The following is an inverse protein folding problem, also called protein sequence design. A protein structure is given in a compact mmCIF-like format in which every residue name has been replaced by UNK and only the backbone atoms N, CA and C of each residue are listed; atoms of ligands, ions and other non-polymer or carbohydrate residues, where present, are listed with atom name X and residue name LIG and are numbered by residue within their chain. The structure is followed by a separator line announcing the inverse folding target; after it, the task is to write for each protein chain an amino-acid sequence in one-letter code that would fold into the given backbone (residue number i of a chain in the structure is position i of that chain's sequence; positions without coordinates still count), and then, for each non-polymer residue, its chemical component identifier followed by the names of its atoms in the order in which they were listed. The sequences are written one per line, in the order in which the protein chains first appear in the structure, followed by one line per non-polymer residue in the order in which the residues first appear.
data_IF_006983115196
#
_entry.id   IF_006983115196
#
_cell.length_a   1.000
_cell.length_b   1.000
_cell.length_c   1.000
_cell.angle_alpha   90.00
_cell.angle_beta   90.00
_cell.angle_gamma   90.00
#
_symmetry.space_group_name_H-M   'P 1'
#
loop_
_entity.id
_entity.type
_entity.pdbx_description
1 polymer ?
#
# COMPACT_ATOMS: atom_id res chain seq x y z
N UNK A 1 -73.14 -19.86 10.50
CA UNK A 1 -73.55 -20.90 9.35
C UNK A 1 -71.48 -20.63 8.51
N UNK A 2 -71.01 -21.44 8.50
CA UNK A 2 -69.47 -22.13 7.75
C UNK A 2 -68.46 -21.43 8.67
N UNK A 3 -67.58 -22.24 9.61
CA UNK A 3 -66.56 -23.32 9.32
C UNK A 3 -65.33 -22.39 8.97
N UNK A 4 -63.99 -22.82 9.63
CA UNK A 4 -63.20 -23.63 9.46
C UNK A 4 -61.94 -22.86 8.65
N UNK A 5 -60.35 -22.94 8.99
CA UNK A 5 -59.89 -23.72 9.23
C UNK A 5 -58.56 -23.35 9.79
N UNK A 6 -57.59 -24.36 10.44
CA UNK A 6 -56.39 -24.31 11.56
C UNK A 6 -55.26 -24.54 10.47
N UNK A 7 -54.54 -23.84 10.53
CA UNK A 7 -53.25 -24.17 10.29
C UNK A 7 -51.93 -23.72 11.14
N UNK A 8 -52.02 -24.75 12.15
CA UNK A 8 -50.95 -25.56 13.32
C UNK A 8 -49.06 -24.55 12.27
N UNK A 9 -48.88 -23.53 13.17
CA UNK A 9 -47.68 -23.09 12.90
C UNK A 9 -46.41 -24.35 13.45
N UNK A 10 -45.63 -24.48 12.73
CA UNK A 10 -44.57 -25.40 13.17
C UNK A 10 -43.49 -24.69 13.38
N UNK A 11 -42.63 -25.13 15.16
CA UNK A 11 -41.98 -24.71 15.51
C UNK A 11 -40.32 -25.49 15.31
N UNK A 12 -39.46 -24.49 14.63
CA UNK A 12 -37.94 -24.78 14.51
C UNK A 12 -37.52 -24.76 12.63
N UNK A 13 -37.33 -23.08 12.78
CA UNK A 13 -37.16 -22.97 11.11
C UNK A 13 -35.95 -21.55 11.19
N UNK A 14 -34.57 -21.55 11.46
CA UNK A 14 -34.18 -20.45 11.71
C UNK A 14 -34.39 -19.37 11.03
N UNK A 15 -34.52 -18.51 11.05
CA UNK A 15 -35.00 -17.15 9.55
C UNK A 15 -33.90 -17.22 8.78
N UNK A 16 -33.77 -17.72 7.90
CA UNK A 16 -32.21 -17.07 6.70
C UNK A 16 -32.94 -15.13 6.49
N UNK A 17 -31.67 -14.51 6.88
CA UNK A 17 -32.13 -13.14 5.96
C UNK A 17 -31.96 -12.87 4.66
N UNK A 18 -32.80 -12.50 4.09
CA UNK A 18 -32.96 -11.83 2.12
C UNK A 18 -31.57 -11.35 2.40
N UNK A 19 -30.92 -11.80 1.07
CA UNK A 19 -29.85 -9.98 0.64
C UNK A 19 -30.78 -9.22 0.12
N UNK A 20 -30.87 -7.82 0.40
CA UNK A 20 -30.82 -6.84 0.11
C UNK A 20 -30.04 -6.16 -0.62
N UNK A 21 -30.35 -5.97 -1.93
CA UNK A 21 -28.54 -5.25 -2.60
C UNK A 21 -28.29 -5.30 -3.35
N UNK A 22 -28.78 -5.60 -4.68
CA UNK A 22 -28.01 -5.59 -6.35
C UNK A 22 -27.65 -4.76 -6.67
N UNK A 23 -26.07 -4.65 -7.13
CA UNK A 23 -25.11 -3.99 -7.96
C UNK A 23 -24.91 -3.09 -7.79
N UNK A 24 -24.10 -2.38 -6.78
CA UNK A 24 -23.47 -1.19 -6.69
C UNK A 24 -21.91 -1.63 -6.90
N UNK A 25 -20.95 -1.90 -7.82
CA UNK A 25 -19.43 -2.08 -8.20
C UNK A 25 -19.23 -0.77 -6.95
N UNK A 26 -19.25 -0.64 -5.78
CA UNK A 26 -18.43 -0.09 -5.05
C UNK A 26 -16.93 -0.90 -4.88
N UNK A 27 -16.18 -0.50 -5.42
CA UNK A 27 -14.55 -0.91 -4.86
C UNK A 27 -14.32 -1.42 -3.32
N UNK A 28 -14.92 -2.19 -2.64
CA UNK A 28 -14.42 -2.75 -1.94
C UNK A 28 -12.80 -3.12 -1.60
N UNK A 29 -12.31 -2.06 -0.80
CA UNK A 29 -11.34 -2.01 -0.30
C UNK A 29 -10.92 -4.09 0.18
N UNK A 30 -10.78 -4.74 -0.99
CA UNK A 30 -10.25 -6.06 -0.69
C UNK A 30 -9.08 -5.85 0.08
N UNK A 31 -8.73 -6.05 1.20
CA UNK A 31 -7.14 -6.21 1.77
C UNK A 31 -6.17 -6.60 0.99
N UNK A 32 -5.24 -6.04 -0.01
CA UNK A 32 -4.21 -6.60 -0.63
C UNK A 32 -3.33 -6.77 0.32
N UNK A 33 -3.46 -8.46 1.05
CA UNK A 33 -2.59 -9.04 1.75
C UNK A 33 -1.93 -9.86 0.07
N UNK A 34 -0.93 -8.95 -0.39
CA UNK A 34 -0.57 -9.12 -1.71
C UNK A 34 0.59 -8.10 -2.41
N UNK A 35 1.23 -8.19 -2.98
CA UNK A 35 2.72 -7.69 -3.51
C UNK A 35 1.79 -5.86 -3.58
N UNK A 36 2.68 -5.16 -3.31
CA UNK A 36 2.28 -3.40 -3.88
C UNK A 36 3.33 -3.16 -4.68
N UNK A 37 2.76 -2.30 -5.02
CA UNK A 37 3.66 -1.25 -6.40
C UNK A 37 4.36 0.39 -5.35
N UNK A 38 5.67 0.05 -5.75
CA UNK A 38 6.72 1.29 -4.75
C UNK A 38 7.20 1.63 -6.34
N UNK A 39 7.27 2.85 -5.82
CA UNK A 39 8.21 3.86 -6.57
C UNK A 39 9.58 4.87 -5.88
N UNK A 40 10.49 3.98 -6.09
CA UNK A 40 11.80 4.77 -5.36
C UNK A 40 11.92 5.82 -5.80
N UNK A 41 12.62 6.95 -5.23
CA UNK A 41 13.02 8.17 -6.15
C UNK A 41 14.36 8.44 -4.96
N UNK A 42 15.62 8.16 -5.86
CA UNK A 42 16.88 8.48 -5.08
C UNK A 42 17.39 9.98 -5.23
N UNK A 43 17.89 10.71 -4.35
CA UNK A 43 18.73 11.90 -4.54
C UNK A 43 19.96 11.77 -4.98
N UNK A 44 20.53 10.94 -5.57
CA UNK A 44 21.76 10.43 -5.39
C UNK A 44 22.06 10.31 -7.30
N UNK A 45 23.15 11.44 -7.52
CA UNK A 45 23.91 11.36 -8.78
C UNK A 45 24.34 9.74 -9.42
N UNK A 46 24.13 8.68 -10.29
CA UNK A 46 24.99 7.77 -10.82
C UNK A 46 25.43 7.07 -9.68
N UNK A 47 26.11 6.96 -8.66
CA UNK A 47 27.25 6.22 -8.07
C UNK A 47 26.08 5.10 -7.22
N UNK A 48 25.18 5.52 -6.37
CA UNK A 48 24.51 4.40 -5.42
C UNK A 48 23.43 3.50 -6.88
N UNK A 49 23.19 3.93 -7.89
CA UNK A 49 22.02 2.39 -8.41
C UNK A 49 23.35 1.87 -8.61
N UNK A 50 24.31 1.02 -8.73
CA UNK A 50 25.22 -0.21 -8.53
C UNK A 50 24.82 -1.05 -7.22
N UNK A 51 24.67 -0.18 -6.16
CA UNK A 51 25.04 -0.69 -5.23
C UNK A 51 23.08 -0.97 -4.20
N UNK A 52 22.60 -0.57 -4.59
CA UNK A 52 20.94 -0.63 -4.54
C UNK A 52 20.26 -1.87 -5.59
N UNK A 53 21.10 -1.97 -7.01
CA UNK A 53 20.47 -2.73 -7.73
C UNK A 53 20.14 -4.11 -7.14
N UNK A 54 20.91 -4.64 -6.63
CA UNK A 54 21.02 -6.15 -6.22
C UNK A 54 20.23 -6.55 -5.00
N UNK A 55 19.87 -5.17 -4.47
CA UNK A 55 18.48 -5.32 -3.41
C UNK A 55 17.63 -5.32 -3.59
N UNK A 56 17.37 -3.96 -4.42
CA UNK A 56 15.89 -3.98 -4.88
C UNK A 56 15.14 -5.09 -6.08
N UNK A 57 16.26 -5.90 -6.42
CA UNK A 57 16.02 -6.94 -6.89
C UNK A 57 15.84 -8.23 -6.22
N UNK A 58 16.52 -7.91 -5.09
CA UNK A 58 15.85 -9.51 -4.20
C UNK A 58 15.13 -8.88 -3.29
N UNK A 59 13.61 -8.31 -3.61
CA UNK A 59 13.07 -7.57 -2.73
C UNK A 59 11.48 -8.23 -3.44
N UNK A 60 12.27 -8.30 -4.74
CA UNK A 60 10.66 -8.57 -6.17
C UNK A 60 10.88 -8.44 -7.68
N UNK A 61 10.13 -7.78 -8.14
CA UNK A 61 10.31 -7.51 -9.34
C UNK A 61 10.57 -6.42 -9.28
N UNK A 62 11.61 -5.36 -9.55
CA UNK A 62 12.14 -4.11 -9.60
C UNK A 62 12.39 -3.83 -11.31
N UNK A 63 12.13 -2.61 -11.57
CA UNK A 63 12.61 -2.00 -12.87
C UNK A 63 12.99 -0.32 -13.01
N UNK A 64 14.75 -0.22 -13.53
CA UNK A 64 14.65 1.07 -13.37
C UNK A 64 14.44 1.76 -14.48
N UNK A 65 13.64 3.02 -14.01
CA UNK A 65 12.59 4.15 -14.64
C UNK A 65 13.26 5.41 -15.30
N UNK A 66 14.15 5.21 -14.46
CA UNK A 66 15.07 6.56 -14.71
C UNK A 66 16.34 6.37 -14.12
N UNK A 67 17.59 7.19 -14.30
CA UNK A 67 19.00 7.02 -13.47
C UNK A 67 18.99 7.07 -11.82
N UNK A 68 17.69 7.63 -11.40
CA UNK A 68 17.49 7.83 -9.85
C UNK A 68 15.72 7.45 -9.86
N UNK A 69 15.29 6.82 -10.67
CA UNK A 69 14.05 6.24 -10.16
C UNK A 69 14.13 4.95 -10.56
N UNK A 70 13.32 4.35 -9.68
CA UNK A 70 12.93 2.83 -9.37
C UNK A 70 11.62 2.67 -9.73
N UNK A 71 11.00 1.44 -9.91
CA UNK A 71 9.58 1.12 -9.51
C UNK A 71 9.73 -0.94 -9.29
N UNK A 72 9.49 -0.76 -8.27
CA UNK A 72 9.56 -2.24 -7.53
C UNK A 72 7.89 -2.95 -6.97
N UNK A 73 7.95 -4.15 -7.09
CA UNK A 73 6.64 -4.78 -7.05
C UNK A 73 7.09 -5.62 -5.78
N UNK A 74 6.77 -5.59 -4.62
CA UNK A 74 7.09 -6.34 -3.31
C UNK A 74 6.02 -6.57 -2.12
N UNK A 75 6.15 -7.66 -1.55
CA UNK A 75 5.32 -7.60 -0.31
C UNK A 75 5.07 -6.87 0.79
N UNK A 76 6.31 -5.89 0.83
CA UNK A 76 6.55 -5.18 2.29
C UNK A 76 5.88 -3.78 2.21
N UNK A 77 5.91 -3.10 3.35
CA UNK A 77 5.36 -1.75 3.43
C UNK A 77 6.29 -0.69 3.54
N UNK A 78 5.83 0.46 3.01
CA UNK A 78 6.60 1.68 2.44
C UNK A 78 7.74 1.89 3.11
N UNK A 79 7.71 1.89 4.75
CA UNK A 79 8.79 2.16 5.78
C UNK A 79 9.75 -0.02 5.51
N UNK A 80 9.13 -0.79 5.76
CA UNK A 80 9.57 -1.98 4.90
C UNK A 80 10.88 -1.75 3.72
N UNK A 81 10.24 -1.33 2.97
CA UNK A 81 11.13 -1.27 1.23
C UNK A 81 12.23 0.00 1.74
N UNK A 82 12.08 1.16 2.62
CA UNK A 82 13.32 1.96 2.68
C UNK A 82 13.88 1.31 3.78
N UNK A 83 13.50 0.58 4.74
CA UNK A 83 14.89 0.02 5.57
C UNK A 83 15.58 -1.12 5.14
N UNK A 84 15.13 -1.82 4.19
CA UNK A 84 15.33 -2.66 3.39
C UNK A 84 16.56 -1.89 2.70
N UNK A 85 16.47 -0.81 2.04
CA UNK A 85 17.30 -0.29 0.87
C UNK A 85 18.37 0.61 1.80
N UNK A 86 17.85 1.46 3.10
CA UNK A 86 18.76 2.11 3.77
C UNK A 86 20.01 1.41 4.39
N UNK A 87 20.56 0.28 4.31
CA UNK A 87 21.75 -0.40 4.52
C UNK A 87 23.22 0.25 3.44
N UNK A 88 22.75 0.08 2.09
CA UNK A 88 22.70 0.68 1.16
C UNK A 88 23.14 1.62 0.41
N UNK A 89 22.87 2.57 1.38
CA UNK A 89 22.77 4.15 1.46
C UNK A 89 23.47 4.88 2.45
N UNK A 90 24.53 5.68 1.59
CA UNK A 90 25.39 7.20 2.65
C UNK A 90 24.71 7.29 3.47
N UNK A 91 24.97 8.34 5.01
CA UNK A 91 24.26 8.89 5.45
C UNK A 91 23.33 10.55 4.48
N UNK A 92 24.18 10.81 4.08
CA UNK A 92 24.09 11.51 2.68
C UNK A 92 23.10 11.87 1.74
N UNK A 93 22.74 10.27 1.24
CA UNK A 93 22.04 9.44 0.23
C UNK A 93 20.27 9.88 0.80
N UNK A 94 19.54 10.32 -0.13
CA UNK A 94 17.79 10.79 0.51
C UNK A 94 17.45 9.70 -0.46
N UNK A 95 16.58 9.24 -0.04
CA UNK A 95 15.94 8.30 -0.27
C UNK A 95 14.11 8.50 -0.20
N UNK A 96 13.33 8.82 -1.04
CA UNK A 96 11.66 8.84 -1.14
C UNK A 96 11.57 7.58 -1.58
N UNK A 97 10.13 7.17 -0.71
CA UNK A 97 9.45 5.72 -1.83
C UNK A 97 7.74 6.09 -1.17
N UNK A 98 7.01 5.93 -2.47
CA UNK A 98 6.03 5.89 -2.22
C UNK A 98 5.52 4.70 -2.62
N UNK A 99 4.12 3.92 -1.93
CA UNK A 99 3.90 3.21 -1.93
C UNK A 99 2.65 3.31 -2.55
N UNK A 100 2.25 3.40 -4.21
CA UNK A 100 1.20 3.58 -4.92
C UNK A 100 0.24 2.86 -4.66
N UNK A 101 -0.16 1.94 -4.43
CA UNK A 101 -0.95 0.69 -4.11
C UNK A 101 -1.95 1.27 -3.08
N UNK A 102 -1.17 1.38 -1.70
CA UNK A 102 -1.88 1.49 -0.61
C UNK A 102 -2.01 3.34 -0.25
N UNK A 103 -1.16 4.51 -0.90
CA UNK A 103 -1.19 5.83 -0.82
C UNK A 103 -0.10 5.91 0.49
N UNK A 104 0.46 5.00 0.56
CA UNK A 104 1.26 5.92 2.07
C UNK A 104 2.73 6.05 1.62
N UNK A 105 3.92 6.43 1.95
CA UNK A 105 5.02 7.62 1.90
C UNK A 105 5.68 7.10 3.27
N UNK A 106 7.33 7.13 2.87
CA UNK A 106 8.13 6.70 3.57
C UNK A 106 9.65 7.14 3.21
N UNK A 107 10.58 8.01 4.00
CA UNK A 107 11.43 8.98 3.29
C UNK A 107 12.46 8.73 4.42
N UNK A 108 13.64 9.09 3.89
CA UNK A 108 15.14 8.96 4.95
C UNK A 108 15.89 10.12 4.20
N UNK A 109 17.00 10.46 5.39
CA UNK A 109 18.09 11.27 4.78
C UNK A 109 17.96 12.64 4.17
N UNK A 110 16.46 13.27 4.32
CA UNK A 110 16.50 14.71 3.82
C UNK A 110 16.83 15.84 4.67
N UNK A 111 17.15 16.62 4.51
CA UNK A 111 17.46 17.85 5.06
C UNK A 111 16.56 18.21 6.02
N UNK A 112 16.59 18.81 7.35
CA UNK A 112 15.88 19.33 8.21
C UNK A 112 14.49 20.29 7.22
N UNK A 113 14.89 21.12 6.47
CA UNK A 113 13.74 21.90 5.30
C UNK A 113 12.61 21.04 5.04
N UNK A 114 13.35 20.05 4.30
CA UNK A 114 12.87 19.26 2.99
C UNK A 114 12.23 18.31 3.97
N UNK A 115 12.32 18.07 4.80
CA UNK A 115 12.09 16.89 5.91
C UNK A 115 10.51 17.31 6.43
N UNK A 116 10.76 18.96 7.00
CA UNK A 116 9.15 19.27 7.40
C UNK A 116 8.64 19.80 6.39
N UNK A 117 8.95 20.20 5.00
CA UNK A 117 8.02 20.17 4.00
C UNK A 117 7.43 19.09 3.92
N UNK A 118 7.80 18.04 3.69
CA UNK A 118 7.16 16.62 3.21
C UNK A 118 6.57 15.62 4.66
N UNK A 119 7.21 16.46 5.68
CA UNK A 119 6.03 15.79 7.08
C UNK A 119 4.84 16.54 7.11
N UNK A 120 4.99 17.62 6.30
CA UNK A 120 3.80 18.94 6.45
C UNK A 120 2.96 17.83 5.21
N UNK A 121 3.31 18.00 3.91
CA UNK A 121 2.44 17.13 2.70
C UNK A 121 1.94 15.64 3.39
N UNK A 122 2.74 14.96 3.59
CA UNK A 122 2.03 13.41 4.15
C UNK A 122 1.99 12.87 5.16
N UNK A 123 1.79 13.37 6.68
CA UNK A 123 1.74 13.52 8.09
C UNK A 123 0.51 14.06 8.09
N UNK A 124 0.50 15.44 7.95
CA UNK A 124 -0.68 16.30 8.59
C UNK A 124 -1.77 16.83 7.43
N UNK A 125 -1.32 15.93 6.22
CA UNK A 125 -2.47 16.37 5.10
C UNK A 125 -3.65 15.59 5.06
N UNK A 126 -4.03 15.06 6.13
CA UNK A 126 -5.27 13.91 6.41
C UNK A 126 -6.51 15.55 6.89
N UNK A 127 -7.13 15.66 6.09
CA UNK A 127 -8.21 16.55 6.14
C UNK A 127 -9.00 16.49 5.48
#
# INVERSE_FOLDING_TARGET
AANADGRAAKPNEPRRPKPFGGAGQNHSSTEQTGQANFVLVFDVVSAAASRIEPALHSLGSAFRLAENVWAVNCALTAIGVRNAVAPYLRPNESLFVVDATNGRTSWQNYAPEAHSKISAAFVHGKR
#
